data_IF_336775006996
#
_entry.id   IF_336775006996
#
_cell.length_a   1.000
_cell.length_b   1.000
_cell.length_c   1.000
_cell.angle_alpha   90.00
_cell.angle_beta   90.00
_cell.angle_gamma   90.00
#
_symmetry.space_group_name_H-M   'P 1'
#
loop_
_entity.id
_entity.type
_entity.pdbx_description
1 polymer ?
#
# COMPACT_ATOMS: atom_id res chain seq x y z
N UNK A 1 15.96 -5.88 -4.70
CA UNK A 1 14.79 -6.20 -4.18
C UNK A 1 14.00 -5.12 -4.58
N UNK A 2 12.52 -5.73 -4.87
CA UNK A 2 11.23 -5.19 -5.35
C UNK A 2 10.17 -4.81 -4.65
N UNK A 3 10.09 -3.55 -4.66
CA UNK A 3 9.44 -3.06 -3.87
C UNK A 3 7.76 -2.94 -4.40
N UNK A 4 6.79 -3.25 -3.84
CA UNK A 4 5.32 -3.39 -4.18
C UNK A 4 5.01 -2.00 -3.55
N UNK A 5 4.42 -0.84 -4.89
CA UNK A 5 3.78 0.16 -4.03
C UNK A 5 1.86 0.32 -4.34
N UNK A 6 1.41 0.46 -3.08
CA UNK A 6 0.13 0.28 -3.27
C UNK A 6 -0.82 2.13 -3.05
N UNK A 7 -0.94 2.28 -4.05
CA UNK A 7 -1.92 3.80 -4.13
C UNK A 7 -3.81 3.25 -3.03
N UNK A 8 -3.56 3.90 -2.13
CA UNK A 8 -4.78 4.06 -1.30
C UNK A 8 -5.88 5.25 -1.00
N UNK A 9 -6.87 5.58 -1.59
CA UNK A 9 -7.83 6.52 -1.57
C UNK A 9 -7.87 7.35 -0.26
N UNK A 10 -7.46 6.98 0.75
CA UNK A 10 -7.98 7.35 1.68
C UNK A 10 -6.43 7.10 3.31
N UNK A 11 -6.01 7.86 4.22
CA UNK A 11 -5.43 7.67 4.60
C UNK A 11 -5.87 6.67 5.90
N UNK A 12 -6.67 6.67 6.31
CA UNK A 12 -7.56 5.62 7.14
C UNK A 12 -7.02 3.93 5.97
N UNK A 13 -7.83 4.50 5.24
CA UNK A 13 -7.64 2.30 4.64
C UNK A 13 -5.66 2.53 4.42
N UNK A 14 -4.93 3.31 4.45
CA UNK A 14 -3.45 3.40 4.37
C UNK A 14 -2.97 2.51 5.27
N UNK A 15 -3.03 3.29 6.89
CA UNK A 15 -3.38 2.81 8.30
C UNK A 15 -3.44 1.14 8.51
N UNK A 16 -5.01 1.17 7.92
CA UNK A 16 -5.65 -0.42 8.43
C UNK A 16 -4.68 -1.34 7.39
N UNK A 17 -4.37 -0.97 6.14
CA UNK A 17 -3.37 -1.74 5.23
C UNK A 17 -2.06 -2.56 6.21
N UNK A 18 -1.36 -1.18 6.37
CA UNK A 18 -0.22 -1.21 6.99
C UNK A 18 -0.59 -2.28 8.35
N UNK A 19 -0.69 -1.77 9.02
CA UNK A 19 -1.57 -2.92 10.29
C UNK A 19 -1.85 -4.16 10.26
N UNK A 20 -2.67 -4.56 9.16
CA UNK A 20 -2.88 -5.90 8.88
C UNK A 20 -1.95 -6.41 7.86
N UNK A 21 -0.75 -5.93 7.18
CA UNK A 21 0.42 -6.68 6.80
C UNK A 21 1.09 -6.51 7.92
N UNK A 22 1.65 -5.38 8.34
CA UNK A 22 2.45 -5.80 9.39
C UNK A 22 2.31 -6.93 10.67
N UNK A 23 1.26 -7.09 10.53
CA UNK A 23 0.17 -8.26 11.64
C UNK A 23 0.71 -9.77 11.24
N UNK A 24 1.00 -9.84 9.97
CA UNK A 24 1.39 -11.19 9.30
C UNK A 24 2.51 -11.46 8.77
N UNK A 25 3.00 -10.24 9.36
CA UNK A 25 5.36 -10.84 8.88
C UNK A 25 4.94 -9.75 7.37
N UNK A 26 4.59 -9.05 7.02
CA UNK A 26 4.75 -8.32 5.71
C UNK A 26 5.15 -6.54 6.38
N UNK A 27 6.47 -6.40 6.00
CA UNK A 27 7.38 -5.26 6.57
C UNK A 27 6.21 -4.27 5.34
N UNK A 28 5.80 -3.02 5.98
CA UNK A 28 5.20 -2.33 5.09
C UNK A 28 5.51 -0.92 5.35
N UNK A 29 5.39 0.33 4.73
CA UNK A 29 5.46 1.44 5.08
C UNK A 29 4.71 2.26 4.47
N UNK A 30 4.15 3.67 5.59
CA UNK A 30 2.85 4.19 4.43
C UNK A 30 4.11 5.58 3.82
N UNK A 31 3.76 6.24 3.33
CA UNK A 31 4.43 7.29 2.36
C UNK A 31 3.06 8.10 1.84
N UNK A 32 3.11 9.34 1.86
CA UNK A 32 2.38 10.40 1.82
C UNK A 32 2.56 10.78 0.18
N UNK A 33 1.76 10.96 -0.65
CA UNK A 33 2.24 10.96 -1.87
C UNK A 33 2.19 12.60 -2.17
N UNK A 34 3.23 13.15 -2.21
CA UNK A 34 3.92 14.92 -2.11
C UNK A 34 3.12 15.36 -3.10
N UNK A 35 3.53 14.45 -4.48
CA UNK A 35 3.44 14.81 -6.01
C UNK A 35 2.28 14.78 -6.65
N UNK A 36 1.21 13.98 -5.88
CA UNK A 36 0.24 13.90 -6.41
C UNK A 36 -0.70 15.02 -7.26
N UNK A 37 -1.90 15.18 -8.45
CA UNK A 37 -2.40 16.06 -8.67
C UNK A 37 -3.40 16.94 -7.67
N UNK A 38 -3.39 18.09 -7.75
CA UNK A 38 -4.11 19.06 -6.78
C UNK A 38 -4.93 18.20 -6.83
N UNK A 39 -6.17 18.02 -5.71
CA UNK A 39 -7.31 17.40 -5.26
C UNK A 39 -7.18 15.87 -5.17
N UNK A 40 -5.86 14.76 -5.59
CA UNK A 40 -5.69 13.64 -4.86
C UNK A 40 -5.09 13.46 -3.66
N UNK A 41 -5.50 12.99 -2.24
CA UNK A 41 -5.10 12.99 -1.27
C UNK A 41 -4.40 11.57 -1.47
N UNK A 42 -3.39 11.42 -1.89
CA UNK A 42 -2.92 10.02 -2.14
C UNK A 42 -1.91 9.51 -0.93
N UNK A 43 -2.25 8.47 -0.79
CA UNK A 43 -0.86 7.58 0.71
C UNK A 43 -1.05 6.39 -0.05
N UNK A 44 0.56 6.28 0.04
CA UNK A 44 1.35 4.53 -0.61
C UNK A 44 1.61 4.15 0.41
N UNK A 45 1.31 2.51 0.04
CA UNK A 45 1.88 1.31 1.15
C UNK A 45 3.17 0.96 0.34
N UNK A 46 4.19 0.67 0.90
CA UNK A 46 5.67 0.35 0.66
C UNK A 46 5.62 -0.81 1.13
N UNK A 47 5.44 -1.83 0.06
CA UNK A 47 5.51 -3.33 1.24
C UNK A 47 7.04 -3.98 0.75
N UNK A 48 7.53 -4.45 1.36
CA UNK A 48 8.88 -4.60 1.07
C UNK A 48 9.17 -6.09 1.07
N UNK A 49 7.96 -6.88 0.49
CA UNK A 49 7.80 -8.40 0.87
C UNK A 49 7.17 -9.02 -0.33
N UNK A 50 6.23 -10.32 -0.10
CA UNK A 50 5.94 -10.42 -1.41
C UNK A 50 4.64 -9.68 -1.73
N UNK A 51 4.69 -9.20 -2.73
CA UNK A 51 3.49 -8.43 -3.10
C UNK A 51 2.43 -8.95 -3.42
N UNK A 52 2.21 -9.87 -4.24
CA UNK A 52 1.24 -11.36 -4.66
C UNK A 52 0.40 -11.25 -3.74
N UNK A 53 0.74 -11.58 -2.33
CA UNK A 53 0.42 -12.46 -1.19
C UNK A 53 0.00 -11.12 -0.20
N UNK A 54 0.91 -10.15 -0.61
CA UNK A 54 -0.05 -8.94 0.31
C UNK A 54 -1.11 -8.18 -0.46
N UNK A 55 -1.32 -8.16 -1.87
CA UNK A 55 -2.55 -7.59 -2.48
C UNK A 55 -3.71 -8.72 -2.47
N UNK A 56 -3.42 -9.91 -1.97
CA UNK A 56 -4.33 -10.92 -1.57
C UNK A 56 -5.19 -10.68 -0.93
N UNK A 57 -3.70 -10.49 0.89
CA UNK A 57 -4.94 -10.04 1.80
C UNK A 57 -5.34 -8.66 1.59
N UNK A 58 -4.77 -8.17 0.94
CA UNK A 58 -5.73 -6.66 1.33
C UNK A 58 -7.29 -6.60 0.11
N UNK A 59 -7.35 -7.48 -0.68
CA UNK A 59 -8.35 -7.81 -1.11
C UNK A 59 -9.28 -9.03 -0.04
N UNK A 60 -8.61 -9.60 0.33
CA UNK A 60 -10.01 -10.25 1.22
C UNK A 60 -10.11 -10.05 2.29
N UNK A 61 -9.69 -8.85 2.61
CA UNK A 61 -10.12 -8.07 4.09
C UNK A 61 -10.46 -6.46 3.04
N UNK A 62 -10.77 -6.48 1.67
CA UNK A 62 -11.82 -5.79 1.46
C UNK A 62 -11.16 -4.21 1.59
N UNK A 63 -9.85 -4.31 1.66
CA UNK A 63 -9.46 -2.61 1.64
C UNK A 63 -9.03 -2.23 0.42
N UNK A 64 -9.56 -1.13 -0.23
CA UNK A 64 -9.70 -0.35 -1.38
C UNK A 64 -8.34 -0.12 -1.51
N UNK A 65 -7.59 0.02 -2.85
CA UNK A 65 -6.55 0.80 -3.24
C UNK A 65 -6.81 0.88 -4.74
N UNK A 66 -6.30 2.34 -5.04
CA UNK A 66 -6.82 2.95 -6.36
C UNK A 66 -5.48 2.60 -7.47
N UNK A 67 -4.07 2.04 -7.05
CA UNK A 67 -3.02 1.90 -8.25
C UNK A 67 -2.34 0.80 -7.61
N UNK A 68 -1.53 -0.23 -8.17
CA UNK A 68 -0.41 -1.15 -8.03
C UNK A 68 0.44 -0.68 -8.63
N UNK A 69 1.93 -0.44 -8.02
CA UNK A 69 3.10 0.06 -8.62
C UNK A 69 3.70 -0.88 -8.27
N UNK A 70 4.96 -1.22 -9.37
CA UNK A 70 6.61 -1.82 -8.48
C UNK A 70 7.28 -1.09 -8.91
N UNK A 71 8.19 -0.58 -7.60
CA UNK A 71 9.41 0.17 -8.08
C UNK A 71 10.56 -0.97 -7.54
N UNK A 72 11.42 -1.01 -8.83
CA UNK A 72 12.58 -1.39 -8.94
C UNK A 72 13.58 -1.03 -8.25
N UNK A 73 14.23 -1.44 -7.12
CA UNK A 73 15.28 -1.15 -6.46
C UNK A 73 16.63 -1.81 -6.90
#
# INVERSE_FOLDING_TARGET
>A
MTVCIVEMPSYTYAVKGEKLLSSRGYPCKINRNTNASPGSCGYSLFIYSSSEKAVSILEQYRIPYTRISYGGG
#
